data_IF_731705084041
#
_entry.id   IF_731705084041
#
_cell.length_a   1.000
_cell.length_b   1.000
_cell.length_c   1.000
_cell.angle_alpha   90.00
_cell.angle_beta   90.00
_cell.angle_gamma   90.00
#
_symmetry.space_group_name_H-M   'P 1'
#
loop_
_entity.id
_entity.type
_entity.pdbx_description
1 polymer ?
#
# COMPACT_ATOMS: atom_id res chain seq x y z
N UNK A 1 19.25 -8.76 -32.26
CA UNK A 1 17.84 -8.58 -31.48
C UNK A 1 18.66 -7.40 -30.48
N UNK A 2 17.25 -6.46 -30.18
CA UNK A 2 17.94 -5.88 -28.64
C UNK A 2 18.67 -6.82 -27.90
N UNK A 3 19.81 -5.86 -27.20
CA UNK A 3 20.19 -6.03 -26.16
C UNK A 3 19.09 -5.45 -24.95
N UNK A 4 17.91 -6.15 -24.65
CA UNK A 4 17.39 -5.03 -23.65
C UNK A 4 17.92 -5.45 -22.03
N UNK A 5 17.73 -4.38 -21.51
CA UNK A 5 18.21 -4.79 -20.14
C UNK A 5 16.50 -5.05 -19.40
N UNK A 6 17.53 -5.97 -18.33
CA UNK A 6 16.61 -6.60 -17.41
C UNK A 6 16.82 -6.05 -15.88
N UNK A 7 15.59 -5.37 -15.60
CA UNK A 7 15.62 -4.53 -14.19
C UNK A 7 14.75 -5.65 -13.09
N UNK A 8 14.63 -5.60 -12.00
CA UNK A 8 13.98 -5.96 -11.11
C UNK A 8 13.74 -4.99 -10.59
N UNK A 9 11.90 -4.90 -10.11
CA UNK A 9 11.24 -3.70 -9.60
C UNK A 9 10.81 -4.20 -7.96
N UNK A 10 11.21 -4.28 -6.97
CA UNK A 10 10.21 -4.75 -5.47
C UNK A 10 8.45 -3.98 -5.64
N UNK A 11 7.84 -4.61 -5.35
CA UNK A 11 6.09 -4.41 -5.22
C UNK A 11 5.79 -4.64 -3.16
N UNK A 12 6.96 -3.57 -3.12
CA UNK A 12 6.77 -3.71 -1.52
C UNK A 12 7.47 -5.18 -0.58
N UNK A 13 7.13 -4.79 0.61
CA UNK A 13 7.88 -5.62 1.62
C UNK A 13 5.96 -6.82 1.76
N UNK A 14 6.16 -8.10 1.75
CA UNK A 14 5.21 -8.87 2.25
C UNK A 14 3.82 -8.14 3.35
N UNK A 15 4.05 -7.11 4.31
CA UNK A 15 3.28 -6.42 4.74
C UNK A 15 2.83 -5.34 4.23
N UNK A 16 3.00 -5.09 2.80
CA UNK A 16 2.45 -3.86 2.39
C UNK A 16 2.63 -3.97 0.33
N UNK A 17 1.76 -4.57 -0.04
CA UNK A 17 2.38 -4.88 -1.35
C UNK A 17 1.76 -4.26 -2.22
N UNK A 18 2.38 -3.30 -3.38
CA UNK A 18 1.74 -2.54 -4.99
C UNK A 18 1.90 -3.31 -5.45
N UNK A 19 1.81 -4.47 -5.75
CA UNK A 19 1.03 -5.88 -6.86
C UNK A 19 0.29 -5.33 -7.58
N UNK A 20 -0.77 -5.00 -7.33
CA UNK A 20 -2.31 -4.97 -7.46
C UNK A 20 -1.98 -2.97 -8.56
N UNK A 21 -2.01 -2.50 -7.82
CA UNK A 21 -1.78 -1.19 -8.28
C UNK A 21 -1.04 -0.78 -9.50
N UNK A 22 0.26 -1.76 -9.57
CA UNK A 22 0.96 -1.42 -10.75
C UNK A 22 0.54 -2.39 -11.62
N UNK A 23 0.40 -3.60 -11.89
CA UNK A 23 -0.87 -4.49 -13.08
C UNK A 23 -1.84 -3.47 -13.41
N UNK A 24 -2.75 -2.86 -12.27
CA UNK A 24 -3.82 -2.39 -12.54
C UNK A 24 -3.83 -0.99 -13.53
N UNK A 25 -2.62 0.06 -13.07
CA UNK A 25 -2.50 1.06 -13.77
C UNK A 25 -1.60 0.79 -15.26
N UNK A 26 -0.76 -0.33 -15.34
CA UNK A 26 0.59 -0.39 -15.80
C UNK A 26 1.20 0.46 -15.63
N UNK A 27 2.01 0.62 -14.55
CA UNK A 27 2.86 0.85 -14.06
C UNK A 27 4.26 0.43 -13.18
N UNK A 28 5.25 0.78 -13.31
CA UNK A 28 6.36 0.27 -12.27
C UNK A 28 6.43 1.99 -11.59
N UNK A 29 6.28 1.55 -10.43
CA UNK A 29 6.61 2.98 -9.31
C UNK A 29 7.72 2.60 -8.46
N UNK A 30 8.70 3.93 -8.12
CA UNK A 30 9.26 3.67 -7.03
C UNK A 30 9.25 4.83 -6.35
N UNK A 31 10.08 4.86 -4.72
CA UNK A 31 10.42 6.12 -4.09
C UNK A 31 11.46 6.37 -3.55
N UNK A 32 12.01 7.29 -2.93
CA UNK A 32 10.58 7.78 -2.28
C UNK A 32 10.32 9.30 -2.90
N UNK A 33 9.15 10.02 -2.88
CA UNK A 33 8.57 10.88 -3.74
C UNK A 33 8.90 12.24 -3.09
N UNK A 34 8.59 12.34 -1.93
CA UNK A 34 8.78 13.79 -1.34
C UNK A 34 10.14 14.45 -1.83
N UNK A 35 11.39 14.08 -1.93
CA UNK A 35 12.02 14.93 -2.87
C UNK A 35 11.87 15.47 -4.18
N UNK A 36 10.63 14.82 -4.68
CA UNK A 36 10.12 15.64 -5.78
C UNK A 36 10.97 15.07 -7.28
N UNK A 37 10.28 15.38 -8.62
CA UNK A 37 11.17 15.01 -9.60
C UNK A 37 12.54 14.90 -9.62
N UNK A 38 12.92 13.82 -10.24
CA UNK A 38 14.89 13.65 -10.54
C UNK A 38 15.09 14.47 -11.71
N UNK A 39 16.31 14.94 -11.47
CA UNK A 39 16.67 16.14 -12.62
C UNK A 39 18.13 15.96 -12.43
N UNK A 40 18.89 15.56 -14.06
CA UNK A 40 20.52 15.69 -13.93
C UNK A 40 21.11 16.64 -12.96
N UNK A 41 22.36 16.46 -11.90
CA UNK A 41 22.63 17.32 -11.17
C UNK A 41 22.44 17.16 -10.14
N UNK A 42 20.98 16.54 -9.53
CA UNK A 42 20.64 16.23 -8.32
C UNK A 42 21.65 14.87 -7.44
N UNK A 43 21.49 15.11 -6.17
CA UNK A 43 22.38 14.01 -5.10
C UNK A 43 21.35 12.70 -5.22
N UNK A 44 21.99 11.29 -5.26
CA UNK A 44 21.89 10.61 -4.80
C UNK A 44 21.29 10.43 -3.48
N UNK A 45 22.40 11.02 -2.88
CA UNK A 45 21.12 11.17 -1.09
C UNK A 45 20.08 11.61 -0.93
N UNK A 46 19.46 12.70 -1.48
CA UNK A 46 18.04 13.00 -1.59
C UNK A 46 16.84 12.42 -1.60
N UNK A 47 17.30 11.12 -2.45
CA UNK A 47 16.17 9.91 -2.46
C UNK A 47 16.90 8.77 -2.17
N UNK A 48 17.67 8.59 -1.16
CA UNK A 48 17.96 7.88 -0.37
C UNK A 48 18.87 6.43 -0.84
N UNK A 49 19.45 7.06 -1.68
CA UNK A 49 20.65 6.64 -2.75
C UNK A 49 20.43 6.13 -4.48
N UNK A 50 21.20 5.72 -5.25
CA UNK A 50 20.98 5.39 -6.78
C UNK A 50 19.94 5.23 -7.68
N UNK A 51 18.84 4.73 -6.49
CA UNK A 51 17.67 3.94 -7.38
C UNK A 51 17.05 4.53 -8.46
N UNK A 52 16.80 6.02 -7.76
CA UNK A 52 15.75 7.03 -8.43
C UNK A 52 16.83 7.73 -9.85
N UNK A 53 17.59 7.68 -9.43
CA UNK A 53 18.92 8.26 -10.44
C UNK A 53 18.76 7.34 -11.90
N UNK A 54 19.08 5.85 -11.64
CA UNK A 54 18.96 4.53 -12.26
C UNK A 54 17.78 4.31 -13.16
N UNK A 55 16.74 4.52 -12.09
CA UNK A 55 15.10 4.38 -13.08
C UNK A 55 15.22 5.63 -13.88
N UNK A 56 15.30 6.47 -13.13
CA UNK A 56 15.12 7.57 -14.33
C UNK A 56 16.23 8.06 -15.46
N UNK A 57 17.49 7.45 -15.52
CA UNK A 57 18.16 7.75 -16.63
C UNK A 57 18.74 6.80 -17.30
N UNK A 58 18.71 5.65 -16.78
CA UNK A 58 18.99 4.29 -17.52
C UNK A 58 18.04 3.15 -18.00
N UNK A 59 17.39 3.11 -17.57
CA UNK A 59 15.94 2.58 -17.71
C UNK A 59 15.58 2.75 -18.94
N UNK A 60 15.42 2.05 -20.32
CA UNK A 60 14.80 2.24 -21.39
C UNK A 60 13.74 2.37 -21.84
N UNK A 61 13.14 2.49 -22.95
CA UNK A 61 11.81 2.13 -23.38
C UNK A 61 11.98 0.92 -24.42
N UNK A 62 11.40 -0.57 -24.44
CA UNK A 62 11.66 -1.80 -24.39
C UNK A 62 12.33 -2.57 -23.47
N UNK A 63 12.81 -2.08 -22.78
CA UNK A 63 13.78 -2.73 -21.20
C UNK A 63 12.62 -3.76 -20.74
N UNK A 64 13.10 -4.97 -19.77
CA UNK A 64 12.12 -5.64 -19.24
C UNK A 64 12.24 -5.23 -17.84
N UNK A 65 11.01 -5.54 -17.17
CA UNK A 65 10.95 -5.31 -15.61
C UNK A 65 10.60 -6.41 -14.91
N UNK A 66 10.85 -6.88 -14.27
CA UNK A 66 10.50 -8.33 -13.33
C UNK A 66 9.90 -7.36 -12.14
N UNK A 67 8.47 -8.06 -12.14
CA UNK A 67 7.69 -7.00 -10.60
C UNK A 67 7.99 -8.45 -9.59
N UNK A 68 8.73 -7.99 -8.40
CA UNK A 68 9.32 -9.31 -7.30
C UNK A 68 8.57 -9.15 -6.41
N UNK A 69 8.23 -9.92 -5.45
CA UNK A 69 8.07 -9.91 -4.29
C UNK A 69 8.97 -10.79 -3.27
N UNK A 70 9.70 -9.78 -2.09
CA UNK A 70 10.92 -11.11 -1.24
C UNK A 70 12.15 -11.19 -2.24
N UNK A 71 12.95 -12.04 -1.90
CA UNK A 71 14.18 -12.28 -2.61
C UNK A 71 13.84 -13.13 -3.95
N UNK A 72 13.19 -14.02 -4.19
CA UNK A 72 13.14 -15.32 -5.32
C UNK A 72 11.84 -15.33 -5.71
N UNK A 73 10.43 -14.40 -5.20
CA UNK A 73 9.21 -14.91 -5.70
C UNK A 73 8.87 -13.38 -6.85
N UNK A 74 8.46 -13.88 -8.14
CA UNK A 74 7.94 -13.13 -9.50
C UNK A 74 6.81 -13.18 -9.55
N UNK A 75 5.89 -12.28 -9.73
CA UNK A 75 4.84 -12.10 -9.64
C UNK A 75 4.10 -11.57 -11.52
N UNK A 76 4.81 -10.73 -12.00
CA UNK A 76 4.66 -10.47 -13.15
C UNK A 76 5.97 -10.37 -13.97
N UNK A 77 6.12 -10.29 -15.64
CA UNK A 77 7.22 -9.56 -16.23
C UNK A 77 6.31 -8.73 -17.21
N UNK A 78 7.51 -7.48 -17.21
CA UNK A 78 6.97 -6.32 -18.20
C UNK A 78 7.84 -5.66 -19.10
N UNK A 79 7.43 -5.29 -20.25
CA UNK A 79 8.03 -4.61 -20.68
C UNK A 79 8.04 -2.36 -21.06
N UNK A 80 8.89 -2.09 -20.56
CA UNK A 80 9.15 -0.83 -20.20
C UNK A 80 8.18 0.03 -21.63
N UNK A 81 7.34 1.18 -21.57
CA UNK A 81 6.45 1.50 -22.87
C UNK A 81 5.87 3.17 -22.34
N UNK A 82 6.94 3.68 -21.63
CA UNK A 82 7.44 4.94 -21.48
C UNK A 82 8.76 5.61 -20.87
N UNK A 83 9.01 6.71 -21.08
CA UNK A 83 10.08 7.49 -20.55
C UNK A 83 9.63 7.56 -19.27
N UNK A 84 10.51 8.20 -18.01
CA UNK A 84 10.43 8.79 -16.87
C UNK A 84 9.12 9.58 -16.59
N UNK A 85 8.49 9.38 -15.32
CA UNK A 85 7.52 9.87 -15.54
C UNK A 85 7.35 10.42 -14.00
N UNK A 86 7.08 11.56 -13.61
CA UNK A 86 6.92 11.98 -11.43
C UNK A 86 4.98 11.87 -12.16
N UNK A 87 4.78 11.12 -11.46
CA UNK A 87 3.37 10.46 -11.16
C UNK A 87 2.22 11.39 -10.10
N UNK A 88 1.80 12.27 -9.82
CA UNK A 88 1.06 12.90 -8.55
C UNK A 88 0.22 12.15 -8.12
N UNK A 89 -0.11 11.74 -8.75
CA UNK A 89 -1.45 10.42 -8.47
C UNK A 89 -0.98 9.24 -7.72
N UNK A 90 -0.07 9.37 -7.00
CA UNK A 90 0.78 8.14 -6.48
C UNK A 90 1.75 8.56 -5.23
N UNK A 91 1.54 10.01 -4.97
CA UNK A 91 1.62 10.50 -3.94
C UNK A 91 1.23 9.63 -2.52
N UNK A 92 0.56 8.67 -2.43
CA UNK A 92 0.38 7.65 -1.24
C UNK A 92 -0.44 6.60 -2.04
N UNK A 93 0.52 5.40 -2.05
CA UNK A 93 0.23 4.21 -2.33
C UNK A 93 0.13 3.74 -1.48
N UNK A 94 -0.69 3.33 -0.65
CA UNK A 94 -0.47 2.50 1.07
C UNK A 94 0.46 3.17 1.87
N UNK A 95 0.46 4.34 2.45
CA UNK A 95 1.39 5.24 2.80
C UNK A 95 2.84 5.19 2.51
N UNK A 96 2.91 5.28 1.33
CA UNK A 96 4.38 5.89 0.91
C UNK A 96 4.05 6.65 -0.37
N UNK A 97 4.86 7.32 -0.71
CA UNK A 97 5.47 8.16 -1.93
C UNK A 97 5.80 7.38 -3.16
N UNK A 98 5.51 7.42 -4.35
CA UNK A 98 5.74 5.86 -5.18
C UNK A 98 6.03 6.64 -6.68
N UNK A 99 5.90 8.44 -6.73
CA UNK A 99 5.78 9.13 -7.72
C UNK A 99 6.64 8.89 -8.84
N UNK A 100 7.86 8.48 -9.05
CA UNK A 100 8.67 7.91 -9.37
C UNK A 100 8.57 6.85 -10.79
N UNK A 101 7.52 7.32 -11.82
CA UNK A 101 7.25 5.79 -12.43
C UNK A 101 7.37 5.69 -13.55
N UNK A 102 7.00 4.67 -14.42
CA UNK A 102 7.14 4.55 -15.92
C UNK A 102 5.87 3.59 -16.08
N UNK A 103 5.43 3.82 -17.20
CA UNK A 103 4.41 2.92 -18.08
C UNK A 103 4.85 1.49 -18.45
N UNK A 104 4.79 0.85 -18.25
CA UNK A 104 4.95 -0.88 -18.10
C UNK A 104 3.73 -1.47 -18.51
N UNK A 105 3.78 -2.22 -19.52
CA UNK A 105 2.81 -2.87 -20.41
C UNK A 105 3.18 -4.46 -19.42
N UNK A 106 2.03 -4.97 -18.51
CA UNK A 106 2.15 -6.06 -17.41
C UNK A 106 1.69 -6.98 -18.17
N UNK A 107 2.45 -8.28 -18.07
CA UNK A 107 1.61 -9.69 -17.72
C UNK A 107 1.65 -10.45 -16.73
N UNK A 108 0.82 -10.65 -15.82
CA UNK A 108 0.46 -11.17 -14.36
C UNK A 108 0.77 -12.62 -14.66
N UNK A 109 1.34 -13.32 -13.99
CA UNK A 109 1.56 -14.71 -14.23
C UNK A 109 0.57 -15.25 -13.33
N UNK A 110 0.05 -16.14 -13.64
CA UNK A 110 -1.37 -17.43 -12.72
C UNK A 110 -1.15 -17.33 -11.88
N UNK A 111 0.43 -17.90 -11.51
CA UNK A 111 0.53 -18.07 -10.33
C UNK A 111 2.26 -17.52 -9.75
N UNK A 112 2.33 -17.23 -8.77
CA UNK A 112 3.57 -16.44 -8.46
C UNK A 112 5.10 -17.71 -8.88
N UNK A 113 5.52 -16.99 -9.42
CA UNK A 113 7.23 -17.93 -9.49
C UNK A 113 8.02 -17.63 -8.71
N UNK A 114 8.44 -18.88 -8.22
CA UNK A 114 9.71 -18.80 -7.43
C UNK A 114 10.99 -19.48 -7.13
N UNK A 115 11.84 -18.80 -7.76
CA UNK A 115 13.20 -19.38 -7.76
C UNK A 115 13.73 -20.07 -6.59
N UNK A 116 14.66 -21.07 -6.90
CA UNK A 116 14.76 -22.16 -5.93
C UNK A 116 16.00 -21.12 -5.12
N UNK A 117 16.90 -20.31 -5.96
CA UNK A 117 17.91 -20.02 -5.33
C UNK A 117 17.48 -18.48 -4.73
N UNK A 118 17.90 -17.35 -3.63
CA UNK A 118 17.52 -16.55 -3.63
C UNK A 118 18.18 -15.33 -4.56
N UNK A 119 17.76 -15.21 -5.79
CA UNK A 119 18.07 -15.29 -6.75
C UNK A 119 18.11 -13.40 -7.33
N UNK A 120 17.06 -12.67 -6.26
CA UNK A 120 17.22 -11.05 -6.13
C UNK A 120 18.09 -11.38 -5.04
N UNK A 121 18.87 -10.02 -5.08
CA UNK A 121 19.56 -9.64 -3.80
C UNK A 121 19.05 -9.13 -2.87
N UNK A 122 19.35 -8.30 -1.83
CA UNK A 122 18.82 -8.20 -0.41
C UNK A 122 17.62 -7.48 -0.59
N UNK A 123 16.70 -7.32 0.37
CA UNK A 123 15.21 -6.53 0.17
C UNK A 123 15.50 -5.51 1.49
N UNK A 124 15.27 -4.00 0.63
CA UNK A 124 15.11 -3.90 -0.71
C UNK A 124 16.02 -2.99 -1.50
N UNK A 125 16.54 -3.11 -2.56
CA UNK A 125 16.67 -2.53 -3.26
C UNK A 125 15.55 -1.82 -4.28
N UNK A 126 14.94 -1.39 -4.40
CA UNK A 126 13.71 -0.68 -4.93
C UNK A 126 13.27 -0.96 -6.28
N UNK A 127 14.95 -0.57 -7.23
CA UNK A 127 15.05 -1.35 -8.35
C UNK A 127 16.72 -1.53 -8.50
N UNK A 128 16.71 -2.61 -9.32
CA UNK A 128 18.31 -3.16 -9.54
C UNK A 128 18.30 -3.96 -11.10
N UNK A 129 19.61 -3.54 -11.86
CA UNK A 129 19.51 -4.63 -13.03
C UNK A 129 19.63 -5.72 -12.67
N UNK A 130 19.20 -7.09 -13.60
CA UNK A 130 19.08 -8.11 -12.91
C UNK A 130 20.46 -8.83 -14.00
N UNK A 131 21.00 -9.22 -13.23
CA UNK A 131 22.24 -10.60 -13.92
C UNK A 131 22.92 -11.95 -13.49
N UNK A 132 21.92 -11.89 -12.90
CA UNK A 132 21.86 -13.72 -12.65
C UNK A 132 21.35 -14.51 -13.78
N UNK A 133 22.30 -15.22 -14.33
CA UNK A 133 21.83 -16.22 -15.51
C UNK A 133 20.35 -17.12 -15.07
N UNK A 134 20.14 -17.48 -14.85
CA UNK A 134 18.49 -18.27 -14.03
C UNK A 134 18.14 -17.15 -15.01
N UNK A 135 17.71 -16.22 -14.06
CA UNK A 135 16.49 -15.09 -14.24
C UNK A 135 16.70 -14.30 -15.67
N UNK A 136 17.67 -14.33 -16.14
CA UNK A 136 17.80 -13.80 -17.52
C UNK A 136 17.26 -14.76 -18.45
N UNK A 137 17.75 -16.12 -18.20
CA UNK A 137 16.67 -17.47 -18.95
C UNK A 137 15.96 -17.13 -19.17
N UNK A 138 14.88 -17.21 -17.90
CA UNK A 138 13.60 -17.46 -18.22
C UNK A 138 13.12 -16.36 -18.74
N UNK A 139 13.27 -15.29 -17.57
CA UNK A 139 13.02 -13.95 -18.62
C UNK A 139 13.09 -14.00 -20.72
N UNK A 140 14.00 -14.21 -21.23
CA UNK A 140 14.31 -14.70 -22.66
C UNK A 140 13.34 -15.79 -22.80
N UNK A 141 13.06 -16.73 -22.49
CA UNK A 141 12.04 -17.99 -22.82
C UNK A 141 10.67 -17.42 -22.81
N UNK A 142 10.26 -16.82 -21.45
CA UNK A 142 9.12 -16.43 -21.04
C UNK A 142 8.59 -15.23 -22.45
N UNK A 143 9.07 -14.62 -22.56
CA UNK A 143 9.09 -13.08 -23.53
C UNK A 143 8.87 -13.53 -25.11
N UNK A 144 9.76 -14.66 -25.08
CA UNK A 144 9.30 -15.35 -26.90
C UNK A 144 8.48 -16.76 -26.59
N UNK A 145 7.89 -16.80 -25.66
CA UNK A 145 6.62 -17.70 -25.19
C UNK A 145 5.39 -17.02 -25.69
N UNK A 146 4.34 -17.58 -26.60
CA UNK A 146 3.14 -17.24 -26.53
C UNK A 146 2.61 -17.57 -25.16
N UNK A 147 1.74 -16.22 -25.41
CA UNK A 147 0.69 -15.13 -26.11
C UNK A 147 1.68 -14.07 -25.60
N UNK A 148 2.15 -13.70 -26.75
CA UNK A 148 3.04 -12.71 -26.76
C UNK A 148 2.32 -11.26 -27.23
N UNK A 149 1.23 -11.28 -27.78
CA UNK A 149 0.44 -9.97 -27.92
C UNK A 149 0.34 -8.77 -27.26
N UNK A 150 0.28 -9.41 -25.30
CA UNK A 150 0.36 -8.19 -24.03
C UNK A 150 1.51 -7.13 -24.52
N UNK A 151 2.87 -7.47 -25.34
CA UNK A 151 4.11 -6.58 -24.98
C UNK A 151 3.57 -5.89 -26.36
N UNK A 152 2.60 -5.72 -26.67
CA UNK A 152 2.11 -4.24 -27.88
C UNK A 152 0.19 -4.00 -27.24
N UNK A 153 0.24 -4.80 -26.25
CA UNK A 153 -1.44 -4.32 -26.00
C UNK A 153 -1.35 -2.84 -25.33
N UNK A 154 -2.62 -1.94 -25.46
CA UNK A 154 -2.70 -0.77 -24.92
C UNK A 154 -2.59 -0.72 -23.65
N UNK A 155 -1.65 0.79 -23.08
CA UNK A 155 -1.68 0.68 -21.98
C UNK A 155 -3.44 0.93 -21.22
N UNK A 156 -3.39 0.14 -19.77
CA UNK A 156 -4.36 0.85 -18.86
C UNK A 156 -4.60 2.28 -18.75
N UNK A 157 -5.58 3.21 -18.53
CA UNK A 157 -5.80 4.57 -17.81
C UNK A 157 -5.09 4.46 -16.81
N UNK A 158 -4.10 5.69 -16.17
CA UNK A 158 -3.88 6.51 -15.28
C UNK A 158 -4.99 6.22 -14.01
N UNK A 159 -5.38 6.70 -13.14
CA UNK A 159 -6.03 7.03 -11.75
C UNK A 159 -5.60 8.79 -11.83
N UNK A 160 -6.99 9.42 -11.78
CA UNK A 160 -6.98 10.90 -11.73
C UNK A 160 -5.99 11.28 -10.45
N UNK A 161 -5.61 12.38 -10.65
CA UNK A 161 -4.37 13.07 -9.57
C UNK A 161 -6.16 13.51 -8.51
N UNK A 162 -5.83 13.10 -7.26
CA UNK A 162 -6.57 13.45 -5.91
C UNK A 162 -6.19 14.38 -5.33
N UNK A 163 -6.80 16.05 -5.23
CA UNK A 163 -6.05 17.12 -4.58
C UNK A 163 -6.37 16.51 -3.16
N UNK A 164 -5.34 17.55 -2.50
CA UNK A 164 -5.73 16.98 -0.43
C UNK A 164 -6.97 17.74 -0.68
N UNK A 165 -7.90 16.92 0.81
CA UNK A 165 -8.97 17.36 0.78
C UNK A 165 -8.97 18.21 1.98
N UNK A 166 -9.26 19.75 1.40
CA UNK A 166 -9.41 20.93 2.20
C UNK A 166 -10.40 21.20 3.36
N UNK A 167 -11.79 20.63 3.27
CA UNK A 167 -12.63 20.95 3.89
C UNK A 167 -13.24 19.50 4.64
N UNK A 168 -12.97 19.25 6.13
CA UNK A 168 -13.98 18.30 6.57
C UNK A 168 -15.62 18.70 6.68
N UNK A 169 -16.38 17.37 6.24
CA UNK A 169 -17.66 17.15 6.72
C UNK A 169 -18.20 18.21 7.84
N UNK A 170 -18.99 19.20 7.78
CA UNK A 170 -19.06 19.62 9.35
C UNK A 170 -19.93 18.91 10.22
N UNK A 171 -20.90 18.04 9.75
CA UNK A 171 -21.37 16.97 10.81
C UNK A 171 -20.50 16.17 11.09
N UNK A 172 -19.31 16.29 10.96
CA UNK A 172 -18.20 14.92 11.53
C UNK A 172 -17.20 16.32 12.47
N UNK A 173 -17.43 17.24 13.32
CA UNK A 173 -16.48 17.86 13.89
C UNK A 173 -14.99 17.32 14.50
N UNK A 174 -15.46 16.19 15.25
CA UNK A 174 -14.50 15.81 16.26
C UNK A 174 -13.09 15.05 15.29
N UNK A 175 -14.05 15.05 14.32
CA UNK A 175 -12.73 14.11 12.98
C UNK A 175 -12.06 15.26 12.74
N UNK A 176 -11.99 16.45 11.93
CA UNK A 176 -11.36 18.06 12.10
C UNK A 176 -10.26 18.08 13.13
N UNK A 177 -10.70 18.14 14.44
CA UNK A 177 -9.53 17.76 15.56
C UNK A 177 -8.59 16.97 15.58
N UNK A 178 -9.38 15.62 15.22
CA UNK A 178 -8.29 13.77 15.48
C UNK A 178 -7.23 14.24 14.16
N UNK A 179 -7.99 14.87 13.09
CA UNK A 179 -7.33 15.14 11.56
C UNK A 179 -5.88 16.26 11.94
N UNK A 180 -6.21 17.55 12.51
CA UNK A 180 -5.12 17.94 12.64
C UNK A 180 -3.79 17.94 14.21
N UNK A 181 -4.53 16.62 14.75
CA UNK A 181 -4.04 15.97 15.98
C UNK A 181 -2.85 15.11 15.43
N UNK A 182 -3.30 14.55 14.57
CA UNK A 182 -2.39 13.15 13.45
C UNK A 182 -1.40 14.31 12.88
N UNK A 183 -1.73 15.27 12.21
CA UNK A 183 -1.22 16.20 11.50
C UNK A 183 0.49 16.37 12.28
N UNK A 184 0.01 16.81 13.66
CA UNK A 184 0.85 17.58 14.02
C UNK A 184 1.99 16.47 15.28
N UNK A 185 1.12 15.30 15.30
CA UNK A 185 1.75 14.58 16.66
C UNK A 185 2.82 13.39 15.63
N UNK A 186 2.24 12.95 13.88
CA UNK A 186 2.86 12.12 13.45
C UNK A 186 4.33 12.24 13.00
N UNK A 187 4.57 13.46 12.81
CA UNK A 187 6.44 13.59 12.11
C UNK A 187 6.63 13.66 13.56
N UNK A 188 6.05 13.91 14.74
CA UNK A 188 7.16 13.64 15.90
C UNK A 188 7.30 11.90 16.63
N UNK A 189 6.41 11.10 16.12
CA UNK A 189 5.99 9.95 16.79
C UNK A 189 7.12 9.02 15.80
N UNK A 190 7.29 9.69 14.11
CA UNK A 190 7.97 9.40 13.36
C UNK A 190 9.81 9.44 13.71
N UNK A 191 10.04 10.35 14.23
CA UNK A 191 11.32 10.88 15.24
C UNK A 191 11.61 10.30 15.98
N UNK A 192 12.48 9.14 15.69
CA UNK A 192 13.23 8.26 16.58
C UNK A 192 14.32 9.10 17.31
N UNK A 193 14.75 9.97 17.33
CA UNK A 193 15.98 10.60 17.91
C UNK A 193 15.42 11.31 19.20
N UNK A 194 14.12 12.17 18.59
CA UNK A 194 13.52 12.66 19.51
C UNK A 194 12.54 12.06 20.48
N UNK A 195 11.34 11.32 20.26
CA UNK A 195 10.66 10.15 20.48
C UNK A 195 11.31 9.47 21.24
N UNK A 196 11.96 8.35 20.65
CA UNK A 196 12.98 7.06 20.85
C UNK A 196 11.65 6.14 19.84
N UNK A 197 11.28 5.06 20.63
CA UNK A 197 9.98 4.00 20.31
C UNK A 197 9.13 4.14 19.66
N UNK A 198 8.89 3.75 18.42
CA UNK A 198 7.80 3.87 18.14
C UNK A 198 6.18 3.95 18.65
N UNK A 199 4.97 4.48 18.72
CA UNK A 199 4.30 3.77 19.40
C UNK A 199 3.57 2.27 19.63
N UNK A 200 3.24 2.09 20.72
CA UNK A 200 2.68 0.83 20.42
C UNK A 200 1.13 0.64 19.71
N UNK A 201 0.76 -0.46 19.73
CA UNK A 201 -0.32 -0.62 19.00
C UNK A 201 -1.64 -0.13 20.08
N UNK A 202 -1.24 -0.34 21.17
CA UNK A 202 -2.11 0.21 22.19
C UNK A 202 -2.45 1.41 21.82
N UNK A 203 -1.16 2.22 22.27
CA UNK A 203 -1.43 3.84 22.25
C UNK A 203 -1.85 4.23 20.91
N UNK A 204 -1.27 3.77 19.63
CA UNK A 204 -2.24 4.53 18.82
C UNK A 204 -4.11 3.86 18.60
N UNK A 205 -4.45 2.72 19.32
CA UNK A 205 -5.96 2.18 19.51
C UNK A 205 -6.10 3.68 20.43
N UNK A 206 -5.61 3.93 21.17
CA UNK A 206 -5.91 4.55 22.76
C UNK A 206 -6.03 6.01 21.94
N UNK A 207 -5.09 6.30 21.58
CA UNK A 207 -4.71 8.23 20.74
C UNK A 207 -5.77 8.66 19.10
N UNK A 208 -5.90 7.21 18.52
CA UNK A 208 -6.20 7.71 17.40
C UNK A 208 -7.22 6.84 16.67
N UNK A 209 -7.53 5.26 17.39
CA UNK A 209 -8.24 4.34 16.61
C UNK A 209 -10.00 4.54 17.18
N UNK A 210 -10.16 5.09 19.00
CA UNK A 210 -10.88 5.13 18.95
C UNK A 210 -11.58 6.53 19.26
N UNK A 211 -10.45 7.46 19.40
CA UNK A 211 -11.21 8.56 19.12
C UNK A 211 -11.69 8.74 17.61
N UNK A 212 -11.36 7.86 16.72
CA UNK A 212 -11.52 8.22 15.39
C UNK A 212 -13.07 7.71 15.08
N UNK A 213 -13.23 6.11 15.98
CA UNK A 213 -14.75 6.03 15.75
C UNK A 213 -15.39 6.78 16.77
N UNK A 214 -15.28 7.28 18.09
CA UNK A 214 -16.09 8.26 18.22
C UNK A 214 -16.50 9.68 17.28
N UNK A 215 -15.54 10.34 17.18
CA UNK A 215 -15.59 11.30 15.87
C UNK A 215 -16.76 10.79 14.38
N UNK A 216 -16.84 9.12 14.21
CA UNK A 216 -17.70 8.76 13.53
C UNK A 216 -19.11 8.58 14.13
N UNK A 217 -19.39 8.24 15.22
CA UNK A 217 -20.62 8.81 16.23
C UNK A 217 -20.93 7.39 16.92
N UNK A 218 -19.75 6.57 17.72
CA UNK A 218 -19.75 5.15 17.85
C UNK A 218 -19.91 5.80 19.41
N UNK A 219 -20.65 5.14 20.08
CA UNK A 219 -20.51 5.17 21.52
C UNK A 219 -19.65 4.68 22.39
N UNK A 220 -19.23 4.93 23.27
CA UNK A 220 -17.86 4.23 24.00
C UNK A 220 -18.72 2.35 24.15
N UNK A 221 -19.47 2.42 24.95
CA UNK A 221 -19.79 0.96 25.04
C UNK A 221 -20.08 0.25 23.96
N UNK A 222 -20.14 0.75 22.96
CA UNK A 222 -20.21 0.25 21.01
C UNK A 222 -19.20 -0.32 20.76
N UNK A 223 -17.84 0.26 21.54
CA UNK A 223 -16.61 0.31 20.80
C UNK A 223 -15.63 -0.58 22.06
N UNK A 224 -15.54 -2.59 21.82
CA UNK A 224 -14.47 -2.84 22.62
C UNK A 224 -13.35 -3.16 21.80
N UNK A 225 -12.32 -2.65 22.99
CA UNK A 225 -10.81 -2.94 23.17
C UNK A 225 -10.45 -4.26 23.50
N UNK A 226 -9.57 -5.15 22.81
CA UNK A 226 -9.17 -6.57 23.30
C UNK A 226 -10.44 -7.23 23.40
N UNK A 227 -11.45 -7.06 23.09
CA UNK A 227 -12.68 -8.39 22.82
C UNK A 227 -12.27 -9.41 22.06
N UNK A 228 -11.95 -10.34 23.10
CA UNK A 228 -11.94 -11.92 22.02
C UNK A 228 -10.74 -11.85 21.51
N UNK A 229 -9.56 -10.86 22.46
CA UNK A 229 -8.26 -10.46 21.57
C UNK A 229 -8.24 -10.09 20.20
N UNK A 230 -9.51 -9.08 19.74
CA UNK A 230 -9.45 -8.65 18.79
C UNK A 230 -8.93 -7.14 19.11
N UNK A 231 -8.19 -6.82 18.63
CA UNK A 231 -7.67 -5.03 19.03
C UNK A 231 -8.76 -3.87 19.08
N UNK A 232 -9.21 -4.22 18.07
CA UNK A 232 -10.99 -3.34 18.41
C UNK A 232 -11.96 -4.41 17.66
N UNK A 233 -13.23 -4.42 18.28
CA UNK A 233 -14.60 -4.78 17.67
C UNK A 233 -15.41 -3.71 17.75
N UNK A 234 -16.11 -3.03 16.95
CA UNK A 234 -17.37 -1.89 17.05
C UNK A 234 -18.95 -3.14 16.90
N UNK A 235 -19.63 -2.85 17.87
CA UNK A 235 -21.13 -3.59 17.83
C UNK A 235 -22.38 -2.20 17.81
N UNK A 236 -23.08 -2.67 16.69
CA UNK A 236 -24.75 -2.46 16.15
C UNK A 236 -24.85 -1.64 17.64
N UNK A 237 -25.13 -2.59 18.83
CA UNK A 237 -26.24 -2.67 20.09
C UNK A 237 -25.58 -3.47 20.58
N UNK A 238 -25.47 -3.44 21.75
CA UNK A 238 -25.37 -4.37 22.91
C UNK A 238 -27.02 -5.79 23.53
N UNK A 239 -25.95 -6.55 23.70
CA UNK A 239 -25.17 -6.78 24.41
C UNK A 239 -23.99 -7.56 23.14
N UNK A 240 -22.43 -7.30 23.85
CA UNK A 240 -21.51 -7.50 23.17
C UNK A 240 -21.21 -8.82 22.72
N UNK A 241 -21.73 -8.81 21.40
CA UNK A 241 -22.13 -10.52 20.53
C UNK A 241 -21.59 -10.39 19.30
N UNK A 242 -20.94 -12.07 18.82
CA UNK A 242 -20.70 -12.37 17.49
C UNK A 242 -21.73 -11.38 16.49
N UNK A 243 -23.31 -12.01 16.73
CA UNK A 243 -23.81 -11.41 15.57
C UNK A 243 -24.47 -9.84 15.87
N UNK A 244 -24.20 -8.91 16.75
CA UNK A 244 -23.98 -7.40 17.41
C UNK A 244 -23.04 -7.05 16.63
N UNK A 245 -21.99 -7.37 16.05
CA UNK A 245 -20.64 -7.43 15.89
C UNK A 245 -20.93 -6.72 14.27
N UNK A 246 -20.52 -5.13 14.04
CA UNK A 246 -20.55 -4.54 12.56
C UNK A 246 -19.44 -4.76 12.05
N UNK A 247 -18.20 -4.73 12.28
CA UNK A 247 -16.83 -5.08 11.78
C UNK A 247 -15.76 -4.62 12.73
N UNK A 248 -14.64 -5.95 12.65
CA UNK A 248 -13.48 -5.60 13.38
C UNK A 248 -12.26 -4.77 13.17
N UNK A 249 -11.67 -4.17 13.87
CA UNK A 249 -10.18 -3.54 13.27
C UNK A 249 -8.76 -4.23 13.85
N UNK A 250 -8.22 -4.29 13.01
CA UNK A 250 -6.97 -5.00 13.93
C UNK A 250 -5.90 -3.80 13.06
N UNK A 251 -5.07 -3.08 13.88
CA UNK A 251 -4.51 -2.40 14.42
C UNK A 251 -2.86 -3.03 14.45
N UNK A 252 -1.88 -2.10 13.45
CA UNK A 252 -0.31 -2.51 13.56
C UNK A 252 0.10 -1.01 14.13
N UNK A 253 1.68 -1.08 14.53
CA UNK A 253 2.54 -0.06 14.84
C UNK A 253 3.12 1.10 13.55
N UNK A 254 3.07 2.04 14.36
CA UNK A 254 3.04 3.01 13.35
C UNK A 254 3.97 3.18 11.98
N UNK A 255 3.44 3.37 10.87
CA UNK A 255 4.33 3.42 9.64
C UNK A 255 4.64 1.69 9.10
N UNK A 256 4.12 0.61 9.69
CA UNK A 256 4.18 -0.72 9.41
C UNK A 256 3.17 -0.74 8.11
N UNK A 257 3.90 -2.03 7.81
CA UNK A 257 2.25 -2.35 6.16
C UNK A 257 1.20 -3.17 7.10
N UNK A 258 0.21 -2.21 6.61
CA UNK A 258 -1.50 -2.93 7.44
C UNK A 258 -1.62 -3.79 6.76
N UNK A 259 -1.28 -3.96 5.56
CA UNK A 259 -2.07 -4.68 4.50
C UNK A 259 -2.17 -6.53 4.91
N UNK A 260 -0.97 -6.57 5.78
CA UNK A 260 -0.08 -8.35 5.95
C UNK A 260 -1.71 -8.71 7.24
N UNK A 261 -2.02 -7.67 8.04
CA UNK A 261 -3.00 -7.92 9.19
C UNK A 261 -4.30 -8.48 8.62
N UNK A 262 -4.80 -8.32 7.53
CA UNK A 262 -5.95 -9.06 7.09
C UNK A 262 -6.27 -10.38 7.16
N UNK A 263 -5.55 -11.57 7.14
CA UNK A 263 -4.77 -12.50 7.40
C UNK A 263 -5.27 -13.06 8.81
N UNK A 264 -4.65 -12.52 9.67
CA UNK A 264 -5.31 -12.36 11.33
C UNK A 264 -6.52 -11.86 11.74
N UNK A 265 -7.25 -10.99 10.94
CA UNK A 265 -8.57 -10.40 11.57
C UNK A 265 -9.53 -11.37 10.60
N UNK A 266 -9.04 -12.09 9.62
CA UNK A 266 -10.02 -13.36 9.20
C UNK A 266 -9.83 -14.22 9.88
N UNK A 267 -9.25 -14.59 10.58
CA UNK A 267 -8.98 -15.93 11.55
C UNK A 267 -9.60 -15.52 12.76
N UNK A 268 -9.84 -14.35 13.20
CA UNK A 268 -10.87 -14.27 14.39
C UNK A 268 -12.33 -14.05 13.58
N UNK A 269 -12.27 -13.55 12.55
CA UNK A 269 -13.76 -13.79 12.18
C UNK A 269 -14.64 -15.12 11.78
N UNK A 270 -13.47 -16.06 11.60
CA UNK A 270 -14.01 -17.75 11.49
C UNK A 270 -14.12 -18.42 12.96
N UNK A 271 -13.35 -18.06 13.68
CA UNK A 271 -13.42 -18.48 15.26
C UNK A 271 -14.55 -17.52 15.53
N UNK A 272 -14.68 -17.00 15.25
CA UNK A 272 -16.49 -16.27 16.27
C UNK A 272 -18.13 -17.19 15.28
N UNK A 273 -17.29 -17.61 13.34
CA UNK A 273 -18.58 -17.86 13.10
C UNK A 273 -19.18 -16.59 12.58
N UNK A 274 -18.65 -15.51 12.33
CA UNK A 274 -19.14 -14.65 11.28
C UNK A 274 -18.42 -13.96 10.62
N UNK A 275 -19.30 -13.12 9.24
CA UNK A 275 -19.08 -12.71 8.24
C UNK A 275 -18.99 -11.13 8.47
N UNK A 276 -18.41 -10.62 8.46
CA UNK A 276 -17.89 -8.69 9.00
C UNK A 276 -16.99 -8.48 8.16
N UNK A 277 -17.03 -6.99 7.98
CA UNK A 277 -16.10 -6.34 7.19
C UNK A 277 -15.25 -5.98 7.90
N UNK A 278 -13.41 -5.30 7.62
CA UNK A 278 -12.14 -5.73 8.30
C UNK A 278 -11.82 -4.27 8.44
N UNK A 279 -11.28 -3.92 9.26
CA UNK A 279 -10.71 -2.64 8.63
C UNK A 279 -9.21 -3.24 9.18
N UNK A 280 -8.11 -2.62 8.73
CA UNK A 280 -6.70 -2.64 9.07
C UNK A 280 -6.18 -1.18 9.36
N UNK A 281 -5.40 -0.88 10.32
CA UNK A 281 -5.06 0.46 10.58
C UNK A 281 -3.63 0.34 11.22
N UNK A 282 -2.70 1.73 10.74
CA UNK A 282 -1.64 2.17 12.12
C UNK A 282 -1.89 3.01 13.05
N UNK A 283 -3.46 3.74 13.12
CA UNK A 283 -3.62 4.82 13.79
C UNK A 283 -4.14 5.85 12.84
N UNK A 284 -3.35 5.87 11.43
CA UNK A 284 -3.25 6.80 10.60
C UNK A 284 -3.94 6.55 9.34
N UNK A 285 -3.62 5.54 9.19
CA UNK A 285 -4.06 4.70 7.95
C UNK A 285 -5.28 3.70 7.76
N UNK A 286 -6.22 3.76 7.26
CA UNK A 286 -7.42 2.80 7.28
C UNK A 286 -7.21 2.20 6.28
N UNK A 287 -7.30 1.05 5.74
CA UNK A 287 -7.93 0.18 4.71
C UNK A 287 -8.98 -0.28 5.19
N UNK A 288 -10.14 -0.45 4.29
CA UNK A 288 -11.18 -1.47 4.71
C UNK A 288 -11.88 -2.27 3.79
N UNK A 289 -11.83 -3.79 4.52
CA UNK A 289 -11.94 -4.51 3.01
C UNK A 289 -13.34 -5.09 3.57
N UNK A 290 -14.38 -5.42 2.61
CA UNK A 290 -15.29 -6.18 2.92
C UNK A 290 -16.06 -7.39 2.34
N UNK A 291 -16.27 -7.75 3.52
CA UNK A 291 -17.13 -9.71 3.70
C UNK A 291 -17.75 -9.90 2.65
N UNK A 292 -18.61 -9.14 2.82
CA UNK A 292 -19.60 -9.59 1.03
C UNK A 292 -18.82 -9.88 -0.22
N UNK A 293 -17.68 -8.82 -0.74
CA UNK A 293 -16.80 -8.87 -1.75
C UNK A 293 -15.52 -10.02 -0.97
N UNK A 294 -15.22 -10.57 -0.54
CA UNK A 294 -14.47 -11.74 -0.42
C UNK A 294 -13.23 -11.09 0.11
N UNK A 295 -13.32 -10.20 1.11
CA UNK A 295 -12.12 -8.97 1.27
C UNK A 295 -11.54 -8.22 0.54
N UNK A 296 -12.10 -8.37 -0.93
CA UNK A 296 -11.37 -6.77 -1.58
C UNK A 296 -11.57 -5.45 -0.95
N UNK A 297 -10.54 -4.82 -0.68
CA UNK A 297 -10.34 -3.41 -0.62
C UNK A 297 -11.57 -2.54 -0.80
N UNK A 298 -12.37 -1.76 -0.20
CA UNK A 298 -12.73 -1.32 -0.58
C UNK A 298 -13.24 0.48 -0.35
N UNK A 299 -12.47 0.81 0.82
CA UNK A 299 -11.92 2.21 0.93
C UNK A 299 -10.37 2.53 1.54
N UNK A 300 -10.24 3.45 1.64
CA UNK A 300 -9.12 4.16 2.00
C UNK A 300 -9.42 5.32 2.68
N UNK A 301 -8.59 5.59 4.04
CA UNK A 301 -8.07 7.09 4.21
C UNK A 301 -6.87 6.97 4.87
N UNK A 302 -5.90 8.49 4.76
CA UNK A 302 -4.80 8.38 5.36
C UNK A 302 -4.66 10.19 5.75
N UNK A 303 -4.82 9.91 7.07
CA UNK A 303 -5.40 10.99 8.22
C UNK A 303 -4.68 12.50 8.06
N UNK A 304 -3.33 11.88 8.03
CA UNK A 304 -1.88 13.41 7.67
C UNK A 304 -2.41 13.37 6.25
N UNK A 305 -2.84 12.64 5.30
CA UNK A 305 -2.72 12.65 3.61
C UNK A 305 -4.09 12.57 3.12
N UNK A 306 -4.83 13.53 3.93
CA UNK A 306 -6.43 13.31 3.48
C UNK A 306 -6.89 13.93 1.88
N UNK A 307 -7.51 12.89 0.93
CA UNK A 307 -7.93 12.97 -0.36
C UNK A 307 -9.26 12.67 -0.29
N UNK A 308 -10.31 13.65 -1.23
CA UNK A 308 -11.52 12.91 -1.44
C UNK A 308 -11.99 11.47 -1.43
N UNK A 309 -11.52 10.51 -1.63
CA UNK A 309 -11.81 8.91 -1.32
C UNK A 309 -11.69 8.65 0.14
N UNK A 310 -11.04 9.40 0.88
CA UNK A 310 -11.38 9.06 2.37
C UNK A 310 -12.79 9.55 2.76
N UNK A 311 -13.51 10.29 2.24
CA UNK A 311 -15.15 10.24 2.19
C UNK A 311 -16.11 8.64 2.53
N UNK A 312 -15.60 8.13 1.54
CA UNK A 312 -15.90 6.71 1.14
C UNK A 312 -15.90 6.17 2.47
N UNK A 313 -14.81 5.93 2.99
CA UNK A 313 -13.99 5.15 4.33
C UNK A 313 -15.46 5.84 5.40
N UNK A 314 -15.43 6.83 5.62
CA UNK A 314 -15.79 7.66 6.97
C UNK A 314 -17.53 7.48 6.64
N UNK A 315 -18.07 7.27 5.40
CA UNK A 315 -19.17 6.67 5.25
C UNK A 315 -19.49 5.58 5.47
N UNK A 316 -18.59 4.63 5.50
CA UNK A 316 -18.82 3.13 5.87
C UNK A 316 -18.64 2.95 7.11
N UNK A 317 -18.06 3.59 7.40
CA UNK A 317 -17.52 3.38 9.43
C UNK A 317 -18.16 4.20 10.03
N UNK A 318 -19.12 4.88 9.48
CA UNK A 318 -20.10 5.89 10.13
C UNK A 318 -21.21 5.22 11.32
N UNK A 319 -21.84 5.67 12.31
CA UNK A 319 -22.46 4.56 13.05
C UNK A 319 -24.35 4.35 12.05
N UNK A 320 -24.36 3.49 11.86
CA UNK A 320 -25.84 3.60 11.07
C UNK A 320 -27.06 4.34 11.49
#
# INVERSE_FOLDING_TARGET
MMNRAVWQISAGPPSRSYVDVFLQYGVGLIGPGDAGPWKPGRDDDEFGGSFVRRFASEVQIGDVFLLRTGVSTLRAVGIVASDYLYLEQFDDVNGWDLQHGRRVRWYPLPEAYTFRDLVFGANPPRLSRVLNPEVLDYTERFLNSPPTDWQRAPLPKLPPEEPPLEDIPPDLPGLADLIGTARDLVPLLLDRQAFGEHPSEDELIAHFVVPFLRALGWPPECIAVEWQHIDVAVFRKLPRTPENCHFLIEAKRLGAGVEGALEQAKGYLETLGISRDIVVTDGIRYRMYSSERGFEPVAYANLVRLKPSALGLFKRLRRP
#
